data_IF_955059889946
#
_entry.id   IF_955059889946
#
_cell.length_a   1.000
_cell.length_b   1.000
_cell.length_c   1.000
_cell.angle_alpha   90.00
_cell.angle_beta   90.00
_cell.angle_gamma   90.00
#
_symmetry.space_group_name_H-M   'P 1'
#
loop_
_entity.id
_entity.type
_entity.pdbx_description
1 polymer ?
#
# COMPACT_ATOMS: atom_id res chain seq x y z
N UNK A 1 38.15 -45.18 -40.62
CA UNK A 1 36.75 -45.70 -40.40
C UNK A 1 35.84 -45.65 -39.55
N UNK A 2 34.99 -44.81 -39.27
CA UNK A 2 34.48 -44.42 -37.83
C UNK A 2 32.95 -43.80 -38.13
N UNK A 3 32.35 -44.45 -38.02
CA UNK A 3 30.74 -44.45 -37.97
C UNK A 3 30.38 -43.11 -37.84
N UNK A 4 29.51 -42.18 -38.71
CA UNK A 4 28.73 -41.43 -38.42
C UNK A 4 27.74 -41.60 -37.99
N UNK A 5 27.73 -40.76 -36.89
CA UNK A 5 26.17 -41.11 -36.06
C UNK A 5 25.51 -40.30 -36.17
N UNK A 6 24.11 -39.65 -37.17
CA UNK A 6 23.29 -39.14 -37.84
C UNK A 6 22.92 -37.98 -36.30
N UNK A 7 22.61 -37.26 -36.17
CA UNK A 7 22.31 -35.99 -35.30
C UNK A 7 20.52 -35.50 -35.22
N UNK A 8 19.84 -36.73 -35.72
CA UNK A 8 18.48 -36.34 -35.84
C UNK A 8 17.31 -37.26 -34.75
N UNK A 9 18.26 -38.20 -34.00
CA UNK A 9 18.03 -38.41 -32.53
C UNK A 9 17.42 -37.10 -31.56
N UNK A 10 17.78 -36.06 -31.54
CA UNK A 10 17.19 -35.23 -30.34
C UNK A 10 16.53 -34.34 -31.21
N UNK A 11 15.19 -35.08 -31.79
CA UNK A 11 14.29 -33.91 -32.48
C UNK A 11 12.55 -34.59 -32.01
N UNK A 12 12.64 -35.02 -31.01
CA UNK A 12 11.37 -35.82 -30.11
C UNK A 12 10.72 -35.75 -28.95
N UNK A 13 11.48 -34.57 -28.42
CA UNK A 13 10.80 -34.60 -27.34
C UNK A 13 10.21 -32.85 -26.56
N UNK A 14 9.21 -32.78 -27.72
CA UNK A 14 7.87 -32.26 -27.84
C UNK A 14 7.02 -33.27 -27.18
N UNK A 15 7.44 -33.41 -26.06
CA UNK A 15 6.50 -34.59 -25.42
C UNK A 15 5.11 -34.24 -25.46
N UNK A 16 4.55 -35.37 -26.52
CA UNK A 16 3.35 -35.61 -26.70
C UNK A 16 1.89 -35.87 -25.21
N UNK A 17 1.28 -34.03 -25.37
CA UNK A 17 0.64 -34.31 -24.38
C UNK A 17 1.10 -32.28 -23.24
N UNK A 18 2.42 -32.49 -23.32
CA UNK A 18 2.83 -31.01 -22.99
C UNK A 18 1.92 -29.86 -23.79
N UNK A 19 1.38 -29.23 -23.11
CA UNK A 19 0.47 -27.91 -23.38
C UNK A 19 1.62 -27.17 -24.58
N UNK A 20 1.84 -26.76 -25.27
CA UNK A 20 3.10 -25.53 -26.05
C UNK A 20 2.05 -24.33 -25.42
N UNK A 21 2.73 -23.69 -24.55
CA UNK A 21 2.49 -21.99 -23.83
C UNK A 21 1.98 -21.46 -25.16
N UNK A 22 0.33 -21.42 -25.33
CA UNK A 22 -0.60 -20.20 -26.24
C UNK A 22 0.21 -18.82 -25.82
N UNK A 23 0.80 -18.28 -26.60
CA UNK A 23 1.83 -17.04 -26.69
C UNK A 23 0.70 -16.35 -26.39
N UNK A 24 -0.52 -15.75 -25.72
CA UNK A 24 -1.30 -14.85 -25.32
C UNK A 24 -1.67 -14.79 -24.05
N UNK A 25 -1.01 -13.76 -23.78
CA UNK A 25 -1.04 -13.43 -22.05
C UNK A 25 -2.43 -13.64 -21.73
N UNK A 26 -3.30 -14.24 -21.31
CA UNK A 26 -4.59 -14.32 -21.23
C UNK A 26 -5.18 -13.01 -21.17
N UNK A 27 -6.93 -12.62 -21.93
CA UNK A 27 -7.04 -10.87 -21.80
C UNK A 27 -7.38 -10.62 -20.30
N UNK A 28 -7.65 -11.59 -19.43
CA UNK A 28 -7.87 -11.09 -18.03
C UNK A 28 -6.22 -10.68 -17.13
N UNK A 29 -5.08 -11.03 -18.16
CA UNK A 29 -3.92 -10.40 -17.42
C UNK A 29 -3.91 -8.42 -17.95
N UNK A 30 -4.35 -8.35 -19.01
CA UNK A 30 -4.41 -7.04 -19.61
C UNK A 30 -5.64 -6.32 -19.22
N UNK A 31 -6.97 -7.09 -18.59
CA UNK A 31 -7.87 -6.19 -17.96
C UNK A 31 -7.36 -5.87 -16.10
N UNK A 32 -6.47 -6.79 -15.83
CA UNK A 32 -5.50 -6.82 -14.61
C UNK A 32 -4.75 -5.75 -14.74
N UNK A 33 -4.71 -5.60 -15.94
CA UNK A 33 -3.24 -4.55 -15.73
C UNK A 33 -4.29 -3.37 -15.38
N UNK A 34 -5.12 -3.17 -15.99
CA UNK A 34 -6.11 -1.57 -15.79
C UNK A 34 -6.42 -1.59 -14.14
N UNK A 35 -6.82 -2.38 -13.65
CA UNK A 35 -7.66 -2.03 -12.55
C UNK A 35 -6.74 -3.20 -10.97
N UNK A 36 -6.00 -2.66 -10.94
CA UNK A 36 -5.11 -3.80 -10.13
C UNK A 36 -4.99 -2.44 -8.78
N UNK A 37 -5.55 -1.02 -8.97
CA UNK A 37 -5.75 -0.40 -7.62
C UNK A 37 -7.10 -0.45 -6.76
N UNK A 38 -6.69 -0.79 -5.89
CA UNK A 38 -7.93 -0.86 -4.25
C UNK A 38 -9.03 -0.06 -4.85
N UNK A 39 -9.81 0.04 -5.55
CA UNK A 39 -11.48 0.78 -4.93
C UNK A 39 -11.99 1.20 -3.75
N UNK A 40 -12.06 0.49 -2.94
CA UNK A 40 -12.29 0.19 -1.28
C UNK A 40 -11.47 1.00 -0.99
N UNK A 41 -10.14 1.03 -0.90
CA UNK A 41 -9.34 1.73 -0.18
C UNK A 41 -9.33 2.95 -0.45
N UNK A 42 -9.48 3.28 -2.15
CA UNK A 42 -9.68 4.85 -2.61
C UNK A 42 -10.54 5.68 -2.27
N UNK A 43 -12.23 4.96 -1.83
CA UNK A 43 -13.22 5.43 -1.13
C UNK A 43 -12.92 5.85 0.60
N UNK A 44 -12.23 4.99 0.79
CA UNK A 44 -12.29 5.32 2.24
C UNK A 44 -11.13 5.99 2.91
N UNK A 45 -9.86 6.10 1.87
CA UNK A 45 -9.04 7.43 1.93
C UNK A 45 -10.05 9.11 1.69
N UNK A 46 -10.54 9.04 0.63
CA UNK A 46 -11.42 9.80 0.00
C UNK A 46 -12.35 10.23 1.50
N UNK A 47 -13.22 9.76 2.46
CA UNK A 47 -14.02 10.20 3.20
C UNK A 47 -12.78 10.55 4.26
N UNK A 48 -11.72 10.04 4.50
CA UNK A 48 -10.93 10.22 5.84
C UNK A 48 -9.98 11.27 5.46
N UNK A 49 -9.90 12.19 4.46
CA UNK A 49 -9.46 13.16 3.86
C UNK A 49 -10.44 14.59 4.48
N UNK A 50 -11.60 14.43 4.27
CA UNK A 50 -12.15 15.61 4.86
C UNK A 50 -12.50 15.04 6.16
N UNK A 51 -12.68 13.68 6.86
CA UNK A 51 -12.68 13.75 8.09
C UNK A 51 -11.80 14.30 8.88
N UNK A 52 -10.58 13.97 8.81
CA UNK A 52 -9.03 14.60 9.19
C UNK A 52 -8.90 16.10 8.90
N UNK A 53 -9.17 16.91 8.30
CA UNK A 53 -9.77 18.37 8.29
C UNK A 53 -10.65 18.63 9.39
N UNK A 54 -11.25 17.85 9.31
CA UNK A 54 -12.55 18.02 10.06
C UNK A 54 -12.22 17.94 12.17
N UNK A 55 -11.09 17.00 11.89
CA UNK A 55 -10.73 16.49 13.41
C UNK A 55 -9.65 17.18 13.64
N UNK A 56 -8.65 17.98 12.57
CA UNK A 56 -7.94 18.33 12.95
C UNK A 56 -8.47 20.36 13.65
N UNK A 57 -9.83 20.88 12.78
CA UNK A 57 -10.28 21.82 13.28
C UNK A 57 -10.10 22.11 14.55
N UNK A 58 -11.40 20.72 14.83
CA UNK A 58 -11.77 20.15 16.22
C UNK A 58 -10.93 20.26 17.28
N UNK A 59 -9.74 19.62 17.18
CA UNK A 59 -8.63 19.50 18.27
C UNK A 59 -7.47 20.88 18.17
N UNK A 60 -7.53 21.38 17.14
CA UNK A 60 -6.88 22.68 17.26
C UNK A 60 -7.95 23.88 18.59
N UNK A 61 -9.25 23.72 18.38
CA UNK A 61 -10.11 24.62 18.63
C UNK A 61 -9.98 24.53 20.20
N UNK A 62 -10.13 23.05 20.52
CA UNK A 62 -9.69 22.54 21.96
C UNK A 62 -8.89 22.31 22.52
N UNK A 63 -7.77 22.39 21.88
CA UNK A 63 -6.13 22.73 22.59
C UNK A 63 -6.00 23.82 22.59
N UNK A 64 -6.87 24.95 22.11
CA UNK A 64 -6.57 26.15 22.11
C UNK A 64 -7.26 26.90 23.52
N UNK A 65 -8.33 26.09 23.31
CA UNK A 65 -9.05 26.36 25.13
C UNK A 65 -8.86 25.77 25.85
N UNK A 66 -8.30 24.60 26.08
CA UNK A 66 -7.29 23.77 27.10
C UNK A 66 -6.00 24.66 27.44
N UNK A 67 -5.16 25.59 26.36
CA UNK A 67 -4.13 25.90 26.72
C UNK A 67 -4.30 27.37 27.32
N UNK A 68 -5.58 28.22 27.36
CA UNK A 68 -5.88 29.03 28.04
C UNK A 68 -6.45 28.80 29.17
N UNK A 69 -7.01 27.78 29.13
CA UNK A 69 -7.33 27.45 30.82
C UNK A 69 -6.74 27.06 31.71
N UNK A 70 -5.66 25.96 31.27
CA UNK A 70 -4.79 25.56 32.07
C UNK A 70 -3.03 25.70 31.78
N UNK A 71 -3.08 26.90 31.55
CA UNK A 71 -1.80 27.24 31.49
C UNK A 71 -0.37 26.61 32.16
N UNK A 72 -0.74 26.87 33.52
CA UNK A 72 0.16 26.14 34.03
C UNK A 72 0.59 24.73 34.38
N UNK A 73 0.03 23.76 33.53
CA UNK A 73 0.40 22.68 33.53
C UNK A 73 0.59 22.56 31.83
N UNK A 74 2.06 22.12 32.03
CA UNK A 74 3.20 22.23 31.09
C UNK A 74 2.28 20.64 29.62
N UNK A 75 2.07 19.75 30.32
CA UNK A 75 1.66 18.94 29.83
C UNK A 75 0.56 19.17 28.80
N UNK A 76 -0.19 20.41 28.80
CA UNK A 76 -1.36 20.78 27.96
C UNK A 76 -0.94 21.47 27.46
N UNK A 77 -0.32 22.74 28.02
CA UNK A 77 0.40 24.06 27.30
C UNK A 77 1.56 23.73 26.39
N UNK A 78 2.28 22.73 26.47
CA UNK A 78 3.16 22.73 25.39
C UNK A 78 3.43 21.07 24.86
N UNK A 79 2.73 19.95 25.80
CA UNK A 79 3.10 19.03 25.34
C UNK A 79 1.91 18.52 23.60
N UNK A 80 0.42 18.87 24.22
CA UNK A 80 -0.45 18.53 23.40
C UNK A 80 -0.51 19.32 22.27
N UNK A 81 0.04 21.00 22.49
CA UNK A 81 0.21 21.55 20.95
C UNK A 81 1.22 20.78 19.81
N UNK A 82 2.19 20.42 20.67
CA UNK A 82 3.55 19.86 19.68
C UNK A 82 2.81 18.21 18.81
N UNK A 83 2.10 17.49 19.49
CA UNK A 83 1.84 16.29 19.10
C UNK A 83 0.63 16.48 18.55
N UNK A 84 -0.31 17.19 18.27
CA UNK A 84 -1.49 17.87 17.38
C UNK A 84 -0.67 18.54 16.10
N UNK A 85 0.24 19.24 16.75
CA UNK A 85 1.36 20.11 14.97
C UNK A 85 2.19 18.64 14.51
N UNK A 86 2.35 17.75 15.00
CA UNK A 86 3.32 16.42 14.51
C UNK A 86 2.11 15.95 13.93
N UNK A 87 0.71 15.35 14.16
CA UNK A 87 -0.60 14.87 13.91
C UNK A 87 -0.77 15.57 12.48
N UNK A 88 -1.11 17.04 12.39
CA UNK A 88 -1.40 17.73 10.94
C UNK A 88 -0.26 17.72 10.27
N UNK A 89 1.28 17.62 9.92
CA UNK A 89 2.01 17.21 9.17
C UNK A 89 1.97 15.86 8.71
N UNK A 90 2.06 14.87 9.67
CA UNK A 90 1.87 13.43 9.09
C UNK A 90 0.68 12.83 8.82
N UNK A 91 -0.64 13.39 9.01
CA UNK A 91 -1.64 12.68 8.31
C UNK A 91 -1.66 12.72 6.83
N UNK A 92 -1.46 14.33 6.97
CA UNK A 92 -1.53 14.47 4.75
C UNK A 92 -0.61 13.79 4.25
N UNK A 93 0.26 13.79 4.99
CA UNK A 93 1.90 12.58 4.17
C UNK A 93 1.36 11.04 4.26
N UNK A 94 0.83 10.66 4.77
CA UNK A 94 0.14 9.76 5.43
C UNK A 94 -0.96 9.04 4.08
N UNK A 95 -1.89 10.10 4.40
CA UNK A 95 -3.21 10.23 3.44
C UNK A 95 -2.83 9.95 1.70
N UNK A 96 -1.44 10.89 1.60
CA UNK A 96 -0.93 10.98 0.02
C UNK A 96 -0.36 10.03 -0.06
N UNK A 97 0.83 9.01 0.68
CA UNK A 97 1.40 7.78 0.44
C UNK A 97 0.38 6.61 0.13
N UNK A 98 -0.77 6.35 0.76
CA UNK A 98 -1.59 5.35 0.72
C UNK A 98 -2.33 6.05 -0.85
N UNK A 99 -3.13 6.69 -1.13
CA UNK A 99 -3.49 7.51 -2.33
C UNK A 99 -2.29 7.26 -3.39
N UNK A 100 -1.43 7.81 -3.65
CA UNK A 100 -0.33 7.44 -4.87
C UNK A 100 0.10 6.07 -4.84
N UNK A 101 0.19 5.04 -3.40
CA UNK A 101 0.44 3.87 -3.38
C UNK A 101 -0.37 2.88 -3.89
N UNK A 102 -1.76 3.43 -3.66
CA UNK A 102 -2.68 2.08 -4.15
C UNK A 102 -2.79 2.75 -5.77
N UNK A 103 -2.73 3.77 -6.18
CA UNK A 103 -3.44 4.15 -7.52
C UNK A 103 -1.60 4.26 -8.70
N UNK A 104 -0.80 4.14 -8.11
CA UNK A 104 0.42 3.66 -8.35
C UNK A 104 0.82 2.46 -8.38
N UNK A 105 0.24 1.32 -7.30
CA UNK A 105 0.33 -0.23 -6.98
C UNK A 105 1.93 -0.36 -6.71
N UNK A 106 2.43 1.03 -6.30
CA UNK A 106 3.54 1.15 -5.63
C UNK A 106 3.68 0.40 -3.78
N UNK A 107 4.40 -1.18 -4.28
CA UNK A 107 4.54 -1.47 -2.54
C UNK A 107 5.36 -0.70 -1.81
N UNK A 108 6.30 -0.05 -1.92
CA UNK A 108 7.43 0.67 -1.45
C UNK A 108 6.19 2.42 -0.75
N UNK A 109 5.40 3.36 -1.43
CA UNK A 109 4.53 3.72 -0.94
C UNK A 109 3.68 3.46 0.11
N UNK A 110 3.19 1.93 -0.34
CA UNK A 110 2.04 1.58 0.97
C UNK A 110 2.52 1.22 1.92
N UNK A 111 3.93 0.51 2.09
CA UNK A 111 4.50 -0.17 2.91
C UNK A 111 4.99 1.32 4.21
N UNK A 112 5.34 2.58 3.69
CA UNK A 112 5.48 4.23 4.41
C UNK A 112 4.15 4.43 4.42
N UNK A 113 3.13 3.84 4.51
CA UNK A 113 1.93 4.26 4.60
C UNK A 113 1.43 3.75 5.85
N UNK A 114 1.84 2.26 5.79
CA UNK A 114 1.86 1.30 7.32
C UNK A 114 2.28 1.91 8.20
N UNK A 115 3.94 2.43 7.75
CA UNK A 115 4.46 2.55 8.28
C UNK A 115 4.14 3.94 9.35
N UNK A 116 3.59 5.01 8.36
CA UNK A 116 3.25 6.53 9.08
C UNK A 116 1.78 5.59 9.95
N UNK A 117 1.30 4.82 9.91
CA UNK A 117 -0.36 4.42 10.41
C UNK A 117 -0.06 3.64 11.66
N UNK A 118 1.52 2.81 11.54
CA UNK A 118 1.52 2.26 13.32
C UNK A 118 2.37 3.40 13.61
N UNK A 119 3.43 4.08 13.08
CA UNK A 119 4.17 5.17 13.74
C UNK A 119 4.39 6.27 12.85
N UNK A 120 4.28 7.33 13.11
CA UNK A 120 3.55 7.66 14.35
C UNK A 120 2.19 7.84 14.49
N UNK A 121 0.90 7.63 13.78
CA UNK A 121 0.12 7.98 13.77
C UNK A 121 -0.90 7.82 15.56
N UNK A 122 -0.93 5.78 15.21
CA UNK A 122 -1.50 5.03 16.62
C UNK A 122 -1.25 5.57 17.66
N UNK A 123 0.41 6.10 17.79
CA UNK A 123 0.71 6.60 18.94
C UNK A 123 -0.23 7.91 19.66
N UNK A 124 -0.28 8.73 18.29
CA UNK A 124 -0.54 10.31 19.00
C UNK A 124 -2.26 10.29 18.59
N UNK A 125 -3.21 8.77 18.36
CA UNK A 125 -4.56 8.40 18.92
C UNK A 125 -4.99 8.19 20.23
N UNK A 126 -3.51 7.31 20.46
CA UNK A 126 -3.43 6.71 21.77
C UNK A 126 -3.17 7.72 22.92
N UNK A 127 -2.30 8.45 22.41
CA UNK A 127 -2.25 9.62 23.84
C UNK A 127 -3.75 10.52 23.53
N UNK A 128 -4.51 10.66 23.13
CA UNK A 128 -5.48 11.69 22.70
C UNK A 128 -6.57 10.71 23.97
N UNK A 129 -6.80 9.53 23.91
CA UNK A 129 -7.69 8.73 24.18
C UNK A 129 -7.49 7.86 25.50
N UNK A 130 -5.99 7.89 25.84
CA UNK A 130 -5.54 7.26 27.10
C UNK A 130 -4.75 7.64 27.88
N UNK A 131 -3.65 8.70 27.60
CA UNK A 131 -2.66 9.47 28.40
C UNK A 131 -2.80 11.51 28.43
N UNK A 132 -3.57 11.73 27.80
CA UNK A 132 -3.92 12.87 27.82
C UNK A 132 -4.65 13.49 29.18
N UNK A 133 -4.07 14.59 29.84
CA UNK A 133 -4.99 14.91 30.80
C UNK A 133 -6.07 16.06 30.36
N UNK A 134 -7.17 16.10 31.32
CA UNK A 134 -8.20 16.79 30.82
C UNK A 134 -9.19 16.71 29.57
N UNK A 135 -9.16 15.39 29.21
CA UNK A 135 -9.76 14.99 28.28
C UNK A 135 -10.95 15.34 28.10
N UNK A 136 -11.87 16.18 27.35
CA UNK A 136 -13.36 16.64 26.91
C UNK A 136 -14.28 15.53 25.88
N UNK A 137 -15.59 15.14 26.13
CA UNK A 137 -16.05 14.45 25.48
C UNK A 137 -15.68 14.45 23.62
N UNK A 138 -15.71 15.47 23.11
CA UNK A 138 -15.64 15.89 21.93
C UNK A 138 -13.95 15.18 21.26
N UNK A 139 -12.89 15.27 22.52
CA UNK A 139 -11.64 14.84 21.67
C UNK A 139 -11.80 13.64 21.69
N UNK A 140 -12.71 12.81 22.56
CA UNK A 140 -12.66 11.03 22.50
C UNK A 140 -13.00 10.86 21.88
N UNK A 141 -14.51 11.30 21.41
CA UNK A 141 -15.36 11.07 20.06
C UNK A 141 -14.74 11.25 18.97
N UNK A 142 -13.93 12.06 18.48
CA UNK A 142 -13.56 12.67 17.41
C UNK A 142 -12.38 11.39 16.86
N UNK A 143 -11.69 11.30 18.54
CA UNK A 143 -10.55 10.29 18.30
C UNK A 143 -10.76 8.75 18.61
N UNK A 144 -12.03 8.51 18.63
CA UNK A 144 -12.29 7.03 18.34
C UNK A 144 -13.12 6.90 16.72
N UNK A 145 -13.75 7.89 16.43
CA UNK A 145 -13.76 7.98 14.84
C UNK A 145 -12.39 7.72 14.32
N UNK A 146 -11.63 8.44 14.69
CA UNK A 146 -10.10 8.24 13.79
C UNK A 146 -9.23 7.56 13.64
N UNK A 147 -9.58 6.30 14.88
CA UNK A 147 -8.94 5.20 14.95
C UNK A 147 -10.07 3.95 14.22
N UNK A 148 -11.10 4.53 14.24
CA UNK A 148 -12.06 3.82 13.30
C UNK A 148 -11.61 3.43 11.69
N UNK A 149 -11.09 4.99 11.39
CA UNK A 149 -10.34 4.93 10.16
C UNK A 149 -9.40 4.45 9.90
N UNK A 150 -8.01 4.26 11.07
CA UNK A 150 -6.76 3.52 10.64
C UNK A 150 -7.14 2.32 10.66
N UNK A 151 -8.40 1.98 11.27
CA UNK A 151 -8.08 0.07 11.37
C UNK A 151 -8.77 -0.26 9.98
N UNK A 152 -9.65 0.18 9.39
CA UNK A 152 -10.25 0.13 8.05
C UNK A 152 -9.53 -0.03 7.06
N UNK A 153 -8.43 1.32 7.26
CA UNK A 153 -7.61 1.17 6.13
C UNK A 153 -6.33 0.69 6.29
N UNK A 154 -6.08 -0.08 7.46
CA UNK A 154 -4.41 -0.88 7.53
C UNK A 154 -5.59 -2.15 7.25
N UNK A 155 -6.74 -3.04 7.64
CA UNK A 155 -7.29 -4.15 7.22
C UNK A 155 -7.07 -4.05 5.11
N UNK A 156 -8.14 -2.93 4.91
CA UNK A 156 -8.05 -3.01 3.61
C UNK A 156 -6.87 -3.07 2.48
N UNK A 157 -6.02 -1.88 3.27
CA UNK A 157 -4.64 -1.98 2.69
C UNK A 157 -3.82 -3.33 3.00
N UNK A 158 -4.25 -3.74 3.60
CA UNK A 158 -3.33 -5.32 3.56
C UNK A 158 -3.75 -6.15 2.53
N UNK A 159 -5.02 -6.00 2.62
CA UNK A 159 -5.83 -7.54 1.64
C UNK A 159 -5.27 -6.75 0.01
N UNK A 160 -5.26 -5.23 -0.30
CA UNK A 160 -4.05 -4.72 -1.17
C UNK A 160 -2.98 -4.61 -1.62
N UNK A 161 -2.70 -4.78 -0.53
CA UNK A 161 -1.07 -5.07 -0.61
C UNK A 161 -0.55 -6.86 -1.17
N UNK A 162 -0.82 -7.30 -0.16
CA UNK A 162 -1.85 -8.95 -0.78
C UNK A 162 -1.82 -9.24 -1.86
N UNK A 163 -3.21 -8.39 -2.50
CA UNK A 163 -3.02 -8.73 -4.02
C UNK A 163 -2.24 -8.26 -4.68
N UNK A 164 -1.21 -7.36 -4.59
CA UNK A 164 -0.73 -6.63 -5.88
C UNK A 164 0.82 -7.30 -5.68
N UNK A 165 1.54 -7.62 -4.54
CA UNK A 165 2.48 -8.60 -4.51
C UNK A 165 1.81 -10.53 -5.27
N UNK A 166 1.05 -10.84 -5.41
CA UNK A 166 0.60 -12.00 -6.33
C UNK A 166 0.32 -11.64 -7.74
N UNK A 167 0.11 -10.47 -8.35
CA UNK A 167 0.36 -9.72 -9.47
C UNK A 167 1.56 -9.48 -9.60
N UNK A 168 2.65 -9.08 -8.89
CA UNK A 168 3.53 -8.82 -9.51
C UNK A 168 4.29 -10.24 -9.58
N UNK A 169 4.53 -11.15 -8.68
CA UNK A 169 5.37 -12.15 -8.93
C UNK A 169 5.03 -12.70 -10.13
N UNK A 170 3.71 -12.91 -10.30
CA UNK A 170 3.03 -13.46 -11.72
C UNK A 170 3.87 -12.67 -13.06
N UNK A 171 3.65 -11.41 -12.84
CA UNK A 171 4.45 -10.88 -14.17
C UNK A 171 6.00 -10.95 -14.34
N UNK A 172 6.42 -11.38 -12.98
CA UNK A 172 7.79 -11.27 -13.12
C UNK A 172 8.24 -12.83 -14.03
N UNK A 173 7.56 -13.39 -13.18
CA UNK A 173 7.48 -15.18 -14.12
C UNK A 173 7.21 -15.24 -15.56
N UNK A 174 6.11 -14.21 -15.77
CA UNK A 174 6.33 -14.20 -17.35
C UNK A 174 7.03 -13.62 -18.02
N UNK A 175 7.69 -12.41 -17.71
CA UNK A 175 8.68 -11.97 -18.97
C UNK A 175 10.04 -12.61 -18.58
N UNK A 176 10.13 -13.49 -17.56
CA UNK A 176 11.47 -14.31 -17.02
C UNK A 176 10.82 -15.29 -18.26
N UNK A 177 9.91 -15.90 -18.70
CA UNK A 177 9.29 -17.27 -19.20
C UNK A 177 9.60 -16.71 -20.99
N UNK A 178 9.06 -15.49 -21.06
CA UNK A 178 9.08 -14.75 -22.83
C UNK A 178 10.89 -14.64 -22.93
N UNK A 179 11.65 -14.04 -22.20
CA UNK A 179 12.76 -13.65 -22.27
C UNK A 179 13.94 -14.72 -22.93
N UNK A 180 13.33 -16.01 -21.88
CA UNK A 180 14.36 -17.30 -22.26
C UNK A 180 13.75 -17.50 -23.90
N UNK A 181 12.85 -17.99 -23.78
CA UNK A 181 12.14 -17.81 -25.62
C UNK A 181 12.89 -17.09 -26.32
N UNK A 182 12.41 -15.77 -26.31
CA UNK A 182 13.19 -15.27 -27.33
C UNK A 182 14.82 -15.40 -27.55
N UNK A 183 15.63 -15.74 -26.73
CA UNK A 183 17.03 -16.24 -26.53
C UNK A 183 17.59 -17.64 -27.67
N UNK A 184 16.23 -18.23 -27.14
CA UNK A 184 16.37 -19.94 -27.52
C UNK A 184 16.09 -19.59 -29.17
N UNK A 185 15.17 -18.48 -29.32
CA UNK A 185 14.74 -18.59 -31.27
C UNK A 185 15.85 -17.76 -32.05
N UNK A 186 16.56 -16.97 -31.12
CA UNK A 186 17.77 -16.06 -31.52
C UNK A 186 18.73 -16.89 -31.80
N UNK A 187 19.64 -17.40 -30.52
CA UNK A 187 20.18 -18.63 -30.84
C UNK A 187 20.33 -19.91 -31.84
N UNK A 188 18.53 -20.27 -32.22
CA UNK A 188 18.76 -21.13 -33.20
C UNK A 188 18.52 -20.70 -34.55
N UNK A 189 18.20 -19.74 -34.71
CA UNK A 189 17.99 -18.69 -36.20
C UNK A 189 19.80 -18.39 -36.56
N UNK A 190 20.55 -18.28 -35.69
CA UNK A 190 22.13 -17.74 -35.96
C UNK A 190 22.94 -18.90 -36.05
N UNK A 191 22.31 -20.20 -35.61
CA UNK A 191 23.19 -21.34 -36.64
C UNK A 191 22.79 -22.09 -37.54
N UNK A 192 22.17 -21.68 -38.09
CA UNK A 192 21.17 -21.84 -39.65
C UNK A 192 21.85 -20.86 -40.79
#
# INVERSE_FOLDING_TARGET
MAILQSPEAMRSDALPGVPVPSHHPPKQLYLERQMSSSLSLQILLYYNVWYSGLYAVVNILITSFKISKYKDDQFVSVLTPILLGIWCLVEPCRLALAYAGNLQERIQHLAAFFFLTLFPQAFLVVYVLAIQKHVLTGETTSASIQIGFLVAELIIGYHTIQYIVKIQATRFRLDYGNSGAEQLIQSAVTYL
#
